data_IF_450213902618
#
_entry.id   IF_450213902618
#
_cell.length_a   1.000
_cell.length_b   1.000
_cell.length_c   1.000
_cell.angle_alpha   90.00
_cell.angle_beta   90.00
_cell.angle_gamma   90.00
#
_symmetry.space_group_name_H-M   'P 1'
#
loop_
_entity.id
_entity.type
_entity.pdbx_description
1 polymer ?
#
# COMPACT_ATOMS: atom_id res chain seq x y z
N UNK A 1 -0.92 4.09 4.29
CA UNK A 1 -0.49 4.76 3.34
C UNK A 1 -1.29 4.03 1.80
N UNK A 2 -2.29 4.73 1.22
CA UNK A 2 -3.18 4.34 0.20
C UNK A 2 -2.99 4.83 -0.98
N UNK A 3 -3.16 4.65 -2.49
CA UNK A 3 -2.99 5.58 -3.58
C UNK A 3 -2.54 6.29 -4.04
N UNK A 4 -0.51 5.83 -3.68
CA UNK A 4 0.27 6.31 -4.21
C UNK A 4 1.29 5.49 -5.24
N UNK A 5 1.66 6.53 -6.38
CA UNK A 5 2.23 5.74 -7.24
C UNK A 5 4.11 5.94 -7.16
N UNK A 6 4.47 4.57 -6.95
CA UNK A 6 5.74 4.20 -7.12
C UNK A 6 6.22 4.14 -8.33
N UNK A 7 7.09 4.87 -9.05
CA UNK A 7 7.46 5.32 -10.22
C UNK A 7 9.32 4.59 -10.56
N UNK A 8 9.74 3.84 -10.90
CA UNK A 8 10.79 3.92 -11.65
C UNK A 8 12.57 4.44 -10.30
N UNK A 9 11.86 3.11 -9.53
CA UNK A 9 12.87 3.10 -7.98
C UNK A 9 13.84 2.14 -8.64
N UNK A 10 15.18 1.96 -8.35
CA UNK A 10 16.24 1.37 -8.98
C UNK A 10 16.79 0.79 -7.58
N UNK A 11 16.11 1.20 -6.69
CA UNK A 11 16.19 0.56 -5.08
C UNK A 11 15.38 0.11 -4.54
N UNK A 12 14.90 0.12 -3.36
CA UNK A 12 14.13 0.08 -2.66
C UNK A 12 12.64 1.06 -2.49
N UNK A 13 11.29 0.39 -2.33
CA UNK A 13 10.75 1.86 -1.52
C UNK A 13 10.09 1.24 -0.08
N UNK A 14 9.66 0.00 0.60
CA UNK A 14 9.36 -0.14 1.60
C UNK A 14 10.11 -0.51 2.43
N UNK A 15 10.91 -0.15 3.23
CA UNK A 15 11.89 -0.95 4.53
C UNK A 15 11.11 -0.55 5.81
N UNK A 16 10.23 -1.45 6.01
CA UNK A 16 9.80 -1.45 7.55
C UNK A 16 10.75 -2.26 8.44
N UNK A 17 11.08 -1.29 9.47
CA UNK A 17 11.85 -2.02 10.27
C UNK A 17 11.49 -1.61 11.75
N UNK A 18 12.37 -2.27 12.94
CA UNK A 18 11.51 -1.76 14.11
C UNK A 18 10.63 -0.81 14.51
N UNK A 19 9.63 -1.37 14.94
CA UNK A 19 8.22 -0.32 15.43
C UNK A 19 7.21 -0.06 14.72
N UNK A 20 7.74 -0.48 13.55
CA UNK A 20 6.86 -0.27 12.42
C UNK A 20 5.65 -0.73 12.28
N UNK A 21 4.27 -0.59 11.80
CA UNK A 21 3.00 -1.14 11.93
C UNK A 21 2.38 0.08 10.13
N UNK A 22 2.77 -1.15 9.04
CA UNK A 22 2.26 -0.04 7.97
C UNK A 22 0.81 -1.39 7.26
N UNK A 23 -0.16 0.00 7.11
CA UNK A 23 -0.82 -0.92 6.22
C UNK A 23 -0.98 0.06 4.72
N UNK A 24 -0.89 -0.80 3.70
CA UNK A 24 -0.46 -0.51 2.15
C UNK A 24 -1.23 -0.66 1.21
N UNK A 25 -2.37 -0.38 1.22
CA UNK A 25 -3.91 -0.63 0.17
C UNK A 25 -3.39 0.36 -1.20
N UNK A 26 -4.17 -0.26 -2.19
CA UNK A 26 -4.25 0.34 -3.32
C UNK A 26 -3.34 1.35 -4.41
N UNK A 27 -1.82 0.67 -3.78
CA UNK A 27 -0.89 1.84 -4.32
C UNK A 27 -0.63 0.89 -5.63
N UNK A 28 0.21 1.72 -6.37
CA UNK A 28 0.68 1.26 -7.78
C UNK A 28 2.17 1.57 -7.58
N UNK A 29 2.54 0.24 -7.94
CA UNK A 29 4.39 0.11 -7.91
C UNK A 29 4.84 0.25 -9.39
N UNK A 30 5.64 0.58 -10.26
CA UNK A 30 5.78 0.77 -11.69
C UNK A 30 7.06 0.91 -11.69
N UNK A 31 7.93 -0.26 -12.31
CA UNK A 31 9.29 -0.46 -12.31
C UNK A 31 10.01 -0.50 -10.96
N UNK A 32 9.82 -0.40 -9.95
CA UNK A 32 10.07 -0.34 -8.68
C UNK A 32 10.85 -1.87 -8.71
N UNK A 33 12.08 -2.05 -8.02
CA UNK A 33 13.31 -2.97 -8.65
C UNK A 33 13.03 -4.27 -6.97
N UNK A 34 13.14 -3.36 -6.00
CA UNK A 34 12.79 -3.79 -4.47
C UNK A 34 10.96 -2.98 -3.93
N UNK A 35 10.25 -3.44 -4.28
CA UNK A 35 9.04 -2.82 -4.08
C UNK A 35 8.87 -2.69 -2.30
N UNK A 36 9.46 -4.09 -1.42
CA UNK A 36 9.54 -4.04 -0.27
C UNK A 36 10.76 -5.06 -0.06
N UNK A 37 11.44 -4.17 1.00
CA UNK A 37 13.04 -5.21 1.12
C UNK A 37 12.30 -6.75 2.06
N UNK A 38 11.46 -6.57 2.49
CA UNK A 38 11.02 -7.96 3.19
C UNK A 38 11.48 -7.79 4.80
N UNK A 39 11.98 -7.08 5.49
CA UNK A 39 12.47 -7.02 6.82
C UNK A 39 11.46 -7.17 7.72
N UNK A 40 12.10 -8.53 8.66
CA UNK A 40 10.84 -8.80 9.76
C UNK A 40 10.96 -8.15 10.78
N UNK A 41 11.72 -7.25 10.94
CA UNK A 41 11.86 -6.26 12.57
C UNK A 41 10.10 -5.46 12.30
N UNK A 42 9.61 -5.03 11.07
CA UNK A 42 8.10 -4.68 10.94
C UNK A 42 7.21 -5.22 11.00
N UNK A 43 6.19 -4.75 11.22
CA UNK A 43 4.99 -5.60 10.46
C UNK A 43 4.11 -4.59 9.61
N UNK A 44 4.03 -5.11 8.41
CA UNK A 44 3.22 -4.88 7.07
C UNK A 44 2.30 -5.52 6.51
N UNK A 45 1.16 -5.20 6.56
CA UNK A 45 0.31 -5.46 5.62
C UNK A 45 -0.13 -4.94 4.25
N UNK A 46 0.46 -5.57 3.10
CA UNK A 46 0.06 -4.84 1.74
C UNK A 46 -0.63 -5.94 0.81
N UNK A 47 -1.79 -5.80 0.75
CA UNK A 47 -2.56 -6.99 0.44
C UNK A 47 -2.29 -6.81 -1.35
N UNK A 48 -2.31 -8.19 -2.35
CA UNK A 48 -2.29 -8.32 -3.33
C UNK A 48 -3.01 -8.95 -4.07
N UNK A 49 -4.02 -10.08 -3.35
CA UNK A 49 -5.29 -10.90 -4.03
C UNK A 49 -6.22 -10.86 -3.23
N UNK A 50 -7.32 -11.00 -3.72
CA UNK A 50 -8.95 -11.38 -2.68
C UNK A 50 -8.71 -12.03 -1.72
N UNK A 51 -8.18 -12.34 -1.13
CA UNK A 51 -8.08 -13.21 0.03
C UNK A 51 -7.15 -12.76 1.27
N UNK A 52 -6.41 -11.61 0.87
CA UNK A 52 -5.66 -10.68 1.69
C UNK A 52 -6.36 -9.86 2.11
N UNK A 53 -7.40 -9.18 0.88
CA UNK A 53 -8.14 -7.89 1.29
C UNK A 53 -9.30 -8.32 2.10
N UNK A 54 -10.02 -9.22 2.26
CA UNK A 54 -10.91 -9.72 3.15
C UNK A 54 -10.82 -9.88 4.73
N UNK A 55 -9.21 -9.36 4.72
CA UNK A 55 -8.61 -9.85 5.90
C UNK A 55 -9.16 -8.31 6.81
N UNK A 56 -9.02 -7.30 5.68
CA UNK A 56 -9.35 -5.78 6.74
C UNK A 56 -10.60 -5.62 7.02
N UNK A 57 -11.59 -6.84 6.57
CA UNK A 57 -12.99 -6.30 7.49
C UNK A 57 -13.37 -6.58 9.30
N UNK A 58 -12.55 -7.22 9.07
CA UNK A 58 -12.58 -7.48 10.94
C UNK A 58 -12.00 -6.55 11.76
N UNK A 59 -11.48 -5.47 11.08
CA UNK A 59 -10.98 -4.24 11.64
C UNK A 59 -11.15 -2.88 11.54
N UNK A 60 -11.08 -3.04 9.92
CA UNK A 60 -11.63 -1.58 9.53
C UNK A 60 -13.13 -1.57 8.68
N UNK A 61 -13.93 -2.66 9.10
CA UNK A 61 -15.23 -2.49 8.54
C UNK A 61 -15.51 -2.29 7.06
N UNK A 62 -14.42 -2.73 6.51
CA UNK A 62 -14.21 -2.77 4.60
C UNK A 62 -13.52 -3.97 4.37
N UNK A 63 -13.29 -4.19 3.27
CA UNK A 63 -11.88 -5.26 2.29
C UNK A 63 -11.37 -3.98 2.09
N UNK A 64 -9.85 -4.39 2.46
CA UNK A 64 -8.98 -3.48 1.79
C UNK A 64 -8.97 -3.53 -0.16
N UNK A 65 -8.08 -2.93 -0.34
CA UNK A 65 -8.10 -2.45 -2.12
C UNK A 65 -6.48 -3.37 -2.10
N UNK A 66 -5.94 -4.15 -3.42
CA UNK A 66 -4.78 -4.76 -3.78
C UNK A 66 -4.07 -3.36 -3.98
N UNK A 67 -2.43 -3.95 -3.70
CA UNK A 67 -1.50 -2.83 -4.59
C UNK A 67 -1.35 -3.60 -5.97
N UNK A 68 -1.10 -2.65 -7.06
CA UNK A 68 -0.47 -3.12 -8.40
C UNK A 68 0.82 -3.46 -8.48
N UNK A 69 1.53 -4.11 -9.29
CA UNK A 69 2.75 -4.29 -9.09
C UNK A 69 3.00 -4.51 -10.76
N UNK A 70 3.85 -3.81 -11.50
CA UNK A 70 3.87 -3.45 -13.16
C UNK A 70 5.70 -3.64 -13.28
N UNK A 71 6.15 -4.33 -13.73
CA UNK A 71 7.19 -4.19 -13.95
C UNK A 71 8.69 -4.58 -12.75
N UNK A 72 8.00 -4.62 -11.68
CA UNK A 72 8.43 -4.16 -10.07
C UNK A 72 8.33 -5.55 -9.65
N UNK A 73 9.06 -5.45 -8.37
CA UNK A 73 10.03 -7.00 -7.58
C UNK A 73 8.73 -7.13 -6.84
N UNK A 74 8.45 -8.10 -6.03
CA UNK A 74 7.69 -8.49 -4.91
C UNK A 74 7.45 -7.73 -3.69
N UNK A 75 6.32 -7.36 -2.95
CA UNK A 75 5.85 -7.57 -1.76
C UNK A 75 6.16 -8.23 -0.75
N UNK A 76 7.86 -8.44 -0.83
CA UNK A 76 8.01 -9.62 0.63
C UNK A 76 8.00 -9.29 1.60
N UNK A 77 7.19 -10.12 2.36
CA UNK A 77 7.15 -10.55 4.29
C UNK A 77 5.62 -8.86 4.24
N UNK A 78 4.52 -9.08 3.42
CA UNK A 78 4.09 -7.69 3.95
C UNK A 78 2.78 -8.39 4.02
N UNK A 79 2.78 -9.73 4.60
CA UNK A 79 1.15 -10.60 4.58
C UNK A 79 0.90 -10.65 6.16
N UNK A 80 1.31 -9.66 6.69
CA UNK A 80 0.92 -9.81 8.51
C UNK A 80 -0.39 -8.54 8.48
N UNK A 81 -1.33 -9.69 8.57
CA UNK A 81 -2.91 -9.01 8.91
C UNK A 81 -2.71 -8.57 10.59
N UNK A 82 -1.85 -8.41 11.67
CA UNK A 82 -1.82 -8.17 12.82
C UNK A 82 -1.47 -7.19 12.50
N UNK A 83 -0.87 -6.67 11.50
CA UNK A 83 -0.29 -4.75 11.48
C UNK A 83 -1.81 -4.17 10.89
N UNK A 84 -2.69 -4.63 10.87
CA UNK A 84 -4.21 -3.48 10.80
C UNK A 84 -4.76 -3.40 11.93
N UNK A 85 -4.11 -3.95 13.13
CA UNK A 85 -5.09 -4.04 14.73
C UNK A 85 -4.59 -2.44 14.91
N UNK A 86 -3.31 -1.72 14.65
CA UNK A 86 -2.78 -0.89 14.90
C UNK A 86 -3.96 0.37 14.50
N UNK A 87 -4.58 -0.05 12.99
CA UNK A 87 -5.43 1.29 12.18
C UNK A 87 -6.90 1.23 12.90
N UNK A 88 -7.18 2.17 13.89
CA UNK A 88 -8.38 1.34 14.37
C UNK A 88 -9.40 3.24 14.23
N UNK A 89 -8.37 4.58 13.81
CA UNK A 89 -9.18 5.54 13.98
C UNK A 89 -9.97 5.52 12.81
N UNK A 90 -11.39 6.44 13.07
CA UNK A 90 -12.69 6.78 12.33
C UNK A 90 -11.88 6.75 10.46
N UNK A 91 -11.21 8.10 10.65
CA UNK A 91 -10.78 8.26 9.45
C UNK A 91 -9.80 6.91 8.57
N UNK A 92 -9.53 6.42 8.94
CA UNK A 92 -8.52 5.35 8.58
C UNK A 92 -9.83 4.24 7.79
N UNK A 93 -10.63 3.86 8.58
CA UNK A 93 -11.83 3.04 8.70
C UNK A 93 -12.98 3.75 7.47
N UNK A 94 -13.54 4.89 7.52
CA UNK A 94 -13.82 5.61 6.27
C UNK A 94 -13.08 6.26 5.23
N UNK A 95 -11.93 5.92 4.98
CA UNK A 95 -10.74 6.07 3.65
C UNK A 95 -11.38 4.97 2.36
N UNK A 96 -11.62 6.00 1.44
CA UNK A 96 -12.16 5.64 -0.04
C UNK A 96 -10.52 5.20 -0.70
N UNK A 97 -10.45 4.24 -0.91
CA UNK A 97 -9.45 3.83 -1.46
C UNK A 97 -9.82 3.26 -3.13
N UNK A 98 -9.22 4.24 -3.99
CA UNK A 98 -9.69 4.38 -5.68
C UNK A 98 -9.13 2.72 -6.07
N UNK A 99 -9.53 2.39 -7.30
CA UNK A 99 -8.60 1.78 -8.05
C UNK A 99 -7.92 1.58 -8.12
N UNK A 100 -6.69 0.93 -8.26
CA UNK A 100 -5.11 1.19 -7.77
C UNK A 100 -4.65 1.50 -9.45
N UNK A 101 -5.52 0.41 -10.45
CA UNK A 101 -5.50 0.97 -11.89
C UNK A 101 -5.69 2.29 -12.61
N UNK A 102 -5.98 2.99 -11.55
CA UNK A 102 -6.71 4.70 -12.23
C UNK A 102 -5.67 5.48 -11.41
N UNK A 103 -4.28 5.15 -10.32
CA UNK A 103 -3.42 5.97 -9.77
C UNK A 103 -2.47 6.35 -10.64
N UNK A 104 -2.03 5.78 -11.05
CA UNK A 104 -0.99 6.29 -11.88
C UNK A 104 -1.46 8.03 -13.11
N UNK A 105 -2.31 7.46 -13.32
CA UNK A 105 -3.24 8.62 -14.08
C UNK A 105 -3.88 10.07 -13.49
N UNK A 106 -4.65 9.60 -11.85
CA UNK A 106 -4.51 10.43 -10.79
C UNK A 106 -3.38 11.31 -10.38
N UNK A 107 -2.64 10.68 -9.99
CA UNK A 107 -1.37 11.13 -9.01
C UNK A 107 -0.80 11.60 -10.15
N UNK A 108 -0.04 11.32 -11.20
CA UNK A 108 1.00 12.83 -12.19
C UNK A 108 -0.29 13.73 -12.92
N UNK A 109 -2.09 13.72 -12.64
CA UNK A 109 -2.58 15.30 -13.18
C UNK A 109 -2.71 15.81 -11.66
N UNK A 110 -2.49 15.51 -10.21
CA UNK A 110 -2.66 15.88 -9.18
C UNK A 110 -1.86 16.06 -8.02
N UNK A 111 -0.27 15.29 -8.40
CA UNK A 111 0.58 15.43 -7.58
C UNK A 111 1.49 16.48 -7.98
N UNK A 112 2.10 17.39 -6.95
CA UNK A 112 3.27 17.96 -6.54
C UNK A 112 2.96 19.72 -7.20
N UNK A 113 3.71 20.65 -7.04
CA UNK A 113 3.45 22.22 -6.16
C UNK A 113 2.55 22.57 -7.61
N UNK A 114 1.70 23.26 -7.39
CA UNK A 114 1.07 23.94 -8.51
C UNK A 114 0.00 23.30 -9.12
N UNK A 115 -0.43 22.25 -9.01
CA UNK A 115 -1.26 21.13 -8.63
C UNK A 115 -2.45 21.87 -7.71
N UNK A 116 -3.07 22.08 -8.00
CA UNK A 116 -4.70 22.75 -6.83
C UNK A 116 -5.56 21.98 -7.34
N UNK A 117 -6.44 21.22 -6.42
CA UNK A 117 -7.65 20.95 -7.25
C UNK A 117 -8.72 21.07 -6.09
#
# INVERSE_FOLDING_TARGET
MFNNYFNDITGHAIDADVGTKLLAEGNYFNNVRTPSTGNTNGAVFAPTSSSMNSQCSGTLNRNCVSNTLAGSGSLTNTANSGAIGAFTASVVKSASVMDPGSVPSFVLANAGLGKVN
#
